data_IF_884251112652
#
_entry.id   IF_884251112652
#
_cell.length_a   1.000
_cell.length_b   1.000
_cell.length_c   1.000
_cell.angle_alpha   90.00
_cell.angle_beta   90.00
_cell.angle_gamma   90.00
#
_symmetry.space_group_name_H-M   'P 1'
#
loop_
_entity.id
_entity.type
_entity.pdbx_description
1 polymer ?
#
# COMPACT_ATOMS: atom_id res chain seq x y z
N UNK A 1 4.53 32.44 -24.30
CA UNK A 1 3.58 32.58 -23.16
C UNK A 1 2.22 32.27 -23.75
N UNK A 2 1.36 30.92 -23.60
CA UNK A 2 -0.30 30.28 -23.93
C UNK A 2 -0.76 30.31 -22.48
N UNK A 3 -2.04 31.48 -21.99
CA UNK A 3 -2.33 30.86 -21.11
C UNK A 3 -3.27 29.77 -21.16
N UNK A 4 -2.61 28.73 -19.70
CA UNK A 4 -3.25 27.32 -20.08
C UNK A 4 -4.24 27.44 -18.79
N UNK A 5 -5.20 28.64 -18.43
CA UNK A 5 -6.46 28.74 -17.38
C UNK A 5 -7.16 28.63 -17.45
N UNK A 6 -7.94 27.73 -18.17
CA UNK A 6 -9.21 26.92 -18.20
C UNK A 6 -9.78 25.98 -18.80
N UNK A 7 -9.54 25.11 -18.28
CA UNK A 7 -10.20 23.83 -18.47
C UNK A 7 -9.94 22.61 -17.30
N UNK A 8 -8.75 22.73 -16.38
CA UNK A 8 -8.44 21.74 -15.26
C UNK A 8 -9.74 22.04 -14.18
N UNK A 9 -10.26 22.93 -13.98
CA UNK A 9 -11.09 23.23 -12.72
C UNK A 9 -12.54 22.97 -12.99
N UNK A 10 -13.25 22.81 -14.77
CA UNK A 10 -14.19 22.09 -15.09
C UNK A 10 -13.84 20.55 -15.03
N UNK A 11 -13.21 20.00 -15.31
CA UNK A 11 -12.61 18.45 -15.95
C UNK A 11 -12.78 18.08 -13.80
N UNK A 12 -12.09 18.57 -13.23
CA UNK A 12 -12.57 17.75 -11.39
C UNK A 12 -13.47 18.26 -10.88
N UNK A 13 -14.13 19.41 -11.41
CA UNK A 13 -15.62 19.46 -10.76
C UNK A 13 -16.91 18.06 -11.53
N UNK A 14 -16.60 17.70 -12.37
CA UNK A 14 -17.15 16.58 -13.08
C UNK A 14 -16.80 15.48 -12.57
N UNK A 15 -15.20 15.14 -12.35
CA UNK A 15 -14.91 14.45 -11.38
C UNK A 15 -15.06 13.93 -10.13
N UNK A 16 -15.27 14.83 -8.98
CA UNK A 16 -15.72 14.75 -8.06
C UNK A 16 -16.68 14.60 -7.77
N UNK A 17 -17.74 15.19 -8.51
CA UNK A 17 -19.40 14.88 -8.83
C UNK A 17 -19.47 13.43 -8.55
N UNK A 18 -18.71 12.50 -9.77
CA UNK A 18 -18.94 11.25 -10.10
C UNK A 18 -18.30 10.66 -8.89
N UNK A 19 -17.54 10.77 -8.39
CA UNK A 19 -16.74 10.53 -6.88
C UNK A 19 -17.73 10.44 -5.74
N UNK A 20 -18.34 11.57 -5.49
CA UNK A 20 -19.61 11.84 -4.62
C UNK A 20 -20.34 10.70 -5.02
N UNK A 21 -20.88 11.05 -5.65
CA UNK A 21 -22.25 9.63 -6.55
C UNK A 21 -21.69 8.50 -5.54
N UNK A 22 -20.42 7.91 -6.47
CA UNK A 22 -19.76 6.63 -5.68
C UNK A 22 -19.29 6.48 -4.15
N UNK A 23 -19.06 7.41 -3.94
CA UNK A 23 -18.83 7.41 -2.34
C UNK A 23 -20.19 6.65 -1.07
N UNK A 24 -21.54 7.10 -1.94
CA UNK A 24 -22.71 6.72 -1.27
C UNK A 24 -22.51 4.92 -1.12
N UNK A 25 -21.81 4.13 -2.30
CA UNK A 25 -21.58 2.97 -2.03
C UNK A 25 -20.46 1.94 -1.57
N UNK A 26 -19.67 2.99 -0.78
CA UNK A 26 -18.85 2.60 0.40
C UNK A 26 -19.62 1.94 1.01
N UNK A 27 -19.17 0.59 1.65
CA UNK A 27 -19.59 -0.05 3.14
C UNK A 27 -18.90 1.13 4.37
N UNK A 28 -20.03 1.37 5.09
CA UNK A 28 -20.01 1.91 5.80
C UNK A 28 -19.45 0.82 7.42
N UNK A 29 -19.16 1.58 8.50
CA UNK A 29 -19.16 0.72 9.86
C UNK A 29 -20.08 -0.18 9.96
N UNK A 30 -21.45 0.52 9.93
CA UNK A 30 -22.43 -0.90 10.16
C UNK A 30 -22.36 -1.95 9.39
N UNK A 31 -22.85 -1.79 7.69
CA UNK A 31 -21.91 -3.17 6.55
C UNK A 31 -20.72 -3.71 7.13
N UNK A 32 -20.15 -3.46 7.66
CA UNK A 32 -18.91 -3.84 8.36
C UNK A 32 -19.32 -4.82 9.52
N UNK A 33 -20.22 -4.34 10.37
CA UNK A 33 -20.12 -4.79 11.50
C UNK A 33 -21.58 -6.06 11.35
N UNK A 34 -22.52 -5.90 9.91
CA UNK A 34 -22.92 -6.81 9.67
C UNK A 34 -22.52 -8.56 9.04
N UNK A 35 -21.25 -7.58 8.11
CA UNK A 35 -20.49 -8.80 7.40
C UNK A 35 -19.66 -9.43 8.88
N UNK A 36 -18.91 -8.96 9.94
CA UNK A 36 -18.41 -9.60 11.29
C UNK A 36 -19.43 -10.45 11.66
N UNK A 37 -20.63 -10.54 11.97
CA UNK A 37 -21.78 -10.99 12.41
C UNK A 37 -22.53 -11.57 11.51
N UNK A 38 -22.16 -12.17 10.27
CA UNK A 38 -22.64 -12.93 9.40
C UNK A 38 -21.72 -14.29 10.00
N UNK A 39 -23.18 -15.25 9.93
CA UNK A 39 -22.71 -16.68 10.70
C UNK A 39 -21.56 -17.48 9.31
N UNK A 40 -21.84 -17.24 8.45
CA UNK A 40 -21.05 -17.82 7.21
C UNK A 40 -20.45 -16.64 5.93
N UNK A 41 -19.55 -17.38 5.42
CA UNK A 41 -18.68 -16.73 4.49
C UNK A 41 -20.15 -16.93 3.13
N UNK A 42 -20.59 -17.63 3.08
CA UNK A 42 -21.66 -17.39 1.87
C UNK A 42 -22.09 -16.20 2.23
N UNK A 43 -22.85 -16.50 3.57
CA UNK A 43 -23.91 -15.29 4.15
C UNK A 43 -22.55 -13.54 3.97
N UNK A 44 -21.83 -13.79 4.29
CA UNK A 44 -20.94 -12.49 3.66
C UNK A 44 -20.89 -12.38 2.41
N UNK A 45 -20.79 -13.09 1.48
CA UNK A 45 -20.80 -12.87 -0.07
C UNK A 45 -22.45 -12.24 -0.52
N UNK A 46 -23.09 -12.94 -0.09
CA UNK A 46 -24.48 -12.38 -0.32
C UNK A 46 -24.80 -10.87 0.12
N UNK A 47 -24.14 -10.24 1.46
CA UNK A 47 -24.56 -9.19 1.57
C UNK A 47 -23.19 -7.83 1.07
N UNK A 48 -22.43 -8.39 0.89
CA UNK A 48 -21.09 -8.14 -0.26
C UNK A 48 -21.70 -7.53 -1.60
N UNK A 49 -22.50 -8.28 -2.29
CA UNK A 49 -23.41 -8.68 -3.14
C UNK A 49 -24.62 -7.12 -3.52
N UNK A 50 -25.09 -7.27 -2.43
CA UNK A 50 -26.36 -6.14 -2.11
C UNK A 50 -25.52 -5.08 -1.81
N UNK A 51 -24.55 -4.84 -2.09
CA UNK A 51 -23.23 -3.64 -1.33
C UNK A 51 -22.76 -3.28 -2.86
N UNK A 52 -23.13 -4.11 -3.94
CA UNK A 52 -22.80 -3.94 -5.45
C UNK A 52 -21.29 -4.13 -5.62
N UNK A 53 -20.70 -5.34 -4.96
CA UNK A 53 -19.97 -6.04 -5.09
C UNK A 53 -20.12 -6.87 -6.14
N UNK A 54 -18.97 -7.32 -7.39
CA UNK A 54 -19.08 -8.63 -7.98
C UNK A 54 -18.77 -9.80 -7.60
N UNK A 55 -19.83 -10.15 -7.33
CA UNK A 55 -19.49 -11.87 -6.67
C UNK A 55 -20.23 -13.23 -7.00
N UNK A 56 -19.68 -13.74 -8.20
CA UNK A 56 -20.70 -15.49 -8.53
C UNK A 56 -20.14 -16.47 -7.56
N UNK A 57 -20.96 -17.14 -7.38
CA UNK A 57 -20.87 -17.84 -6.00
C UNK A 57 -19.76 -19.38 -6.35
N UNK A 58 -18.84 -19.42 -7.69
CA UNK A 58 -18.06 -19.91 -8.12
C UNK A 58 -16.31 -18.98 -8.06
N UNK A 59 -16.55 -17.83 -7.80
CA UNK A 59 -14.92 -16.92 -7.94
C UNK A 59 -14.35 -17.20 -6.60
N UNK A 60 -13.37 -17.52 -6.51
CA UNK A 60 -12.27 -17.37 -5.72
C UNK A 60 -11.86 -16.48 -4.81
N UNK A 61 -11.80 -15.81 -3.49
CA UNK A 61 -11.73 -14.88 -2.44
C UNK A 61 -10.68 -14.04 -3.42
N UNK A 62 -9.72 -14.63 -3.97
CA UNK A 62 -8.70 -13.66 -4.81
C UNK A 62 -9.41 -13.10 -5.82
N UNK A 63 -10.49 -13.38 -6.51
CA UNK A 63 -10.83 -13.17 -7.80
C UNK A 63 -11.95 -11.86 -7.53
N UNK A 64 -12.26 -12.24 -6.25
CA UNK A 64 -13.33 -10.97 -5.52
C UNK A 64 -12.74 -9.45 -5.70
N UNK A 65 -11.50 -10.11 -5.01
CA UNK A 65 -11.13 -8.52 -4.22
C UNK A 65 -9.96 -8.46 -5.57
N UNK A 66 -9.84 -9.01 -6.44
CA UNK A 66 -9.12 -8.25 -7.60
C UNK A 66 -10.43 -7.69 -8.40
N UNK A 67 -11.21 -8.50 -8.75
CA UNK A 67 -12.66 -7.34 -9.43
C UNK A 67 -12.90 -6.13 -8.99
N UNK A 68 -13.06 -6.30 -7.90
CA UNK A 68 -13.25 -4.66 -7.12
C UNK A 68 -12.01 -3.83 -7.24
N UNK A 69 -10.72 -3.88 -7.37
CA UNK A 69 -9.56 -3.35 -7.02
C UNK A 69 -9.65 -2.60 -8.92
N UNK A 70 -9.72 -3.64 -9.73
CA UNK A 70 -9.78 -3.22 -11.28
C UNK A 70 -10.86 -2.50 -11.81
N UNK A 71 -12.21 -3.05 -11.02
CA UNK A 71 -13.41 -1.84 -11.29
C UNK A 71 -13.35 -0.40 -10.68
N UNK A 72 -12.54 -0.42 -9.57
CA UNK A 72 -11.84 1.30 -8.78
C UNK A 72 -11.19 1.63 -9.84
N UNK A 73 -9.82 0.81 -10.15
CA UNK A 73 -8.83 1.24 -11.15
C UNK A 73 -9.70 2.11 -12.43
N UNK A 74 -10.09 0.89 -13.23
CA UNK A 74 -11.23 1.59 -14.48
C UNK A 74 -12.12 2.52 -14.33
N UNK A 75 -12.68 2.77 -12.97
CA UNK A 75 -13.84 3.92 -12.43
C UNK A 75 -12.75 5.33 -12.46
N UNK A 76 -11.49 4.95 -12.12
CA UNK A 76 -10.67 6.38 -11.98
C UNK A 76 -10.31 6.90 -13.24
N UNK A 77 -9.72 6.06 -14.19
CA UNK A 77 -9.21 6.16 -15.21
C UNK A 77 -10.14 6.74 -16.05
N UNK A 78 -11.40 6.31 -16.51
CA UNK A 78 -12.65 7.19 -17.13
C UNK A 78 -12.64 8.68 -16.67
N UNK A 79 -12.19 8.99 -15.16
CA UNK A 79 -12.24 10.22 -14.58
C UNK A 79 -11.15 11.40 -15.17
N UNK A 80 -10.26 10.65 -15.10
CA UNK A 80 -8.55 11.52 -15.17
C UNK A 80 -8.36 11.62 -16.46
N UNK A 81 -7.82 12.77 -17.14
CA UNK A 81 -6.95 12.43 -18.74
C UNK A 81 -5.85 11.75 -18.36
N UNK A 82 -5.54 11.76 -17.34
CA UNK A 82 -3.92 11.36 -17.05
C UNK A 82 -3.62 10.12 -15.30
N UNK A 83 -4.09 8.96 -15.69
CA UNK A 83 -4.62 7.94 -14.38
C UNK A 83 -2.83 8.25 -14.03
N UNK A 84 -1.62 8.54 -14.48
CA UNK A 84 0.06 8.20 -14.07
C UNK A 84 0.27 9.12 -12.81
N UNK A 85 -1.04 10.62 -12.40
CA UNK A 85 -1.20 11.13 -11.25
C UNK A 85 -1.35 10.38 -10.10
N UNK A 86 -2.02 9.64 -10.42
CA UNK A 86 -1.81 8.23 -8.90
C UNK A 86 -1.19 7.46 -9.12
N UNK A 87 0.19 7.16 -9.42
CA UNK A 87 1.00 5.59 -9.83
C UNK A 87 1.76 5.20 -8.36
N UNK A 88 1.99 6.55 -7.42
CA UNK A 88 1.93 6.79 -6.09
C UNK A 88 1.72 5.35 -5.67
N UNK A 89 0.39 5.14 -5.43
CA UNK A 89 -0.25 3.76 -5.00
C UNK A 89 -0.19 2.89 -5.83
N UNK A 90 0.93 2.54 -6.33
CA UNK A 90 1.23 1.30 -7.42
C UNK A 90 2.52 0.99 -7.04
N UNK A 91 3.53 1.74 -6.64
CA UNK A 91 4.55 1.74 -6.80
C UNK A 91 5.07 0.81 -5.86
N UNK A 92 4.59 0.18 -4.97
CA UNK A 92 4.54 -1.25 -3.96
C UNK A 92 4.35 -1.90 -4.57
N UNK A 93 3.69 -2.55 -5.70
CA UNK A 93 3.36 -3.22 -6.48
C UNK A 93 4.48 -3.68 -7.62
N UNK A 94 4.58 -2.90 -8.41
CA UNK A 94 5.96 -2.63 -9.29
C UNK A 94 7.40 -3.60 -8.55
N UNK A 95 7.82 -2.90 -7.38
CA UNK A 95 9.13 -3.12 -6.93
C UNK A 95 8.75 -4.50 -5.98
N UNK A 96 7.47 -5.47 -5.93
CA UNK A 96 7.23 -6.99 -5.55
C UNK A 96 7.52 -7.46 -6.90
N UNK A 97 6.61 -6.78 -7.85
CA UNK A 97 7.64 -7.82 -9.37
C UNK A 97 8.91 -7.53 -9.56
N UNK A 98 9.28 -6.46 -9.46
CA UNK A 98 11.02 -6.59 -9.32
C UNK A 98 11.38 -7.39 -8.06
N UNK A 99 11.13 -7.61 -7.11
CA UNK A 99 11.37 -8.54 -6.25
C UNK A 99 11.00 -10.10 -7.08
N UNK A 100 10.20 -9.93 -7.05
CA UNK A 100 9.81 -11.65 -7.84
C UNK A 100 10.61 -11.76 -9.42
N UNK A 101 10.89 -11.21 -10.28
CA UNK A 101 11.75 -11.12 -11.26
C UNK A 101 12.91 -11.47 -11.08
N UNK A 102 13.95 -10.37 -9.98
CA UNK A 102 15.20 -11.05 -9.49
C UNK A 102 15.17 -12.46 -8.65
N UNK A 103 14.45 -13.09 -8.14
CA UNK A 103 14.93 -14.17 -7.32
C UNK A 103 14.14 -15.13 -8.45
N UNK A 104 13.67 -15.27 -9.30
CA UNK A 104 13.54 -16.12 -10.84
C UNK A 104 14.29 -16.06 -11.45
N UNK A 105 15.11 -14.60 -11.80
CA UNK A 105 16.16 -15.10 -12.85
C UNK A 105 17.50 -15.68 -12.19
N UNK A 106 17.76 -15.16 -10.61
CA UNK A 106 18.90 -15.93 -10.17
C UNK A 106 18.47 -17.35 -10.09
N UNK A 107 17.39 -17.74 -9.36
CA UNK A 107 17.25 -19.38 -9.41
C UNK A 107 16.93 -20.04 -10.66
N UNK A 108 16.73 -19.06 -11.78
CA UNK A 108 16.58 -19.49 -13.23
C UNK A 108 15.69 -20.19 -13.24
N UNK A 109 14.05 -20.03 -12.46
CA UNK A 109 12.92 -20.87 -12.09
C UNK A 109 11.61 -19.81 -13.15
N UNK A 110 10.98 -19.97 -13.72
CA UNK A 110 10.15 -19.26 -14.19
C UNK A 110 8.95 -19.51 -13.31
N UNK A 111 8.46 -18.40 -12.36
CA UNK A 111 7.22 -18.10 -11.74
C UNK A 111 6.37 -17.32 -11.98
N UNK A 112 5.29 -17.69 -13.22
CA UNK A 112 4.62 -16.64 -13.34
C UNK A 112 3.20 -16.60 -12.56
N UNK A 113 3.13 -17.58 -11.21
CA UNK A 113 2.13 -17.05 -10.18
C UNK A 113 2.53 -16.21 -9.18
N UNK A 114 3.62 -15.93 -8.94
CA UNK A 114 3.94 -14.44 -7.85
C UNK A 114 3.89 -13.43 -8.67
N UNK A 115 4.03 -13.14 -10.05
CA UNK A 115 3.58 -11.42 -10.42
C UNK A 115 1.73 -11.04 -10.17
N UNK A 116 2.01 -10.03 -9.67
CA UNK A 116 1.05 -8.81 -9.99
C UNK A 116 0.86 -8.82 -11.03
N UNK A 117 -0.71 -8.86 -11.83
CA UNK A 117 -1.00 -8.62 -13.36
C UNK A 117 -0.72 -6.99 -13.15
N UNK A 118 -1.09 -6.70 -14.62
CA UNK A 118 -0.59 -4.90 -15.01
C UNK A 118 -1.36 -4.77 -14.80
N UNK A 119 -3.12 -5.10 -14.13
CA UNK A 119 -3.64 -3.64 -14.08
C UNK A 119 -3.89 -3.10 -12.64
N UNK A 120 -2.78 -3.96 -11.97
CA UNK A 120 -2.69 -3.45 -10.83
C UNK A 120 -0.93 -2.92 -10.56
N UNK A 121 -0.33 -2.24 -11.48
CA UNK A 121 0.86 -1.93 -11.72
C UNK A 121 1.28 -1.11 -12.83
N UNK A 122 1.90 0.46 -12.02
CA UNK A 122 2.41 1.42 -13.15
C UNK A 122 3.21 1.00 -13.97
N UNK A 123 3.93 -0.19 -13.90
CA UNK A 123 5.20 -0.61 -15.24
C UNK A 123 4.28 -2.29 -15.43
N UNK A 124 4.29 -2.43 -17.01
CA UNK A 124 3.93 -3.94 -17.43
C UNK A 124 5.03 -5.27 -16.58
N UNK A 125 4.13 -6.26 -16.22
CA UNK A 125 4.84 -6.90 -15.47
C UNK A 125 6.47 -7.89 -16.54
N UNK A 126 5.78 -7.96 -17.62
CA UNK A 126 6.54 -8.67 -18.87
C UNK A 126 8.16 -8.02 -18.94
N UNK A 127 7.90 -6.80 -19.19
CA UNK A 127 9.06 -5.40 -18.99
C UNK A 127 9.35 -5.87 -17.87
N UNK A 128 9.54 -6.08 -16.99
CA UNK A 128 10.10 -5.95 -15.57
C UNK A 128 10.95 -7.93 -15.71
N UNK A 129 9.95 -8.71 -15.69
CA UNK A 129 10.63 -10.05 -15.88
C UNK A 129 11.31 -10.50 -17.40
N UNK A 130 11.19 -9.72 -18.38
CA UNK A 130 12.24 -9.63 -19.50
C UNK A 130 13.70 -8.53 -19.52
N UNK A 131 13.50 -7.98 -18.74
CA UNK A 131 14.40 -6.70 -18.49
C UNK A 131 15.75 -7.37 -17.80
N UNK A 132 15.19 -8.61 -16.71
CA UNK A 132 15.96 -9.40 -15.50
C UNK A 132 16.35 -10.91 -16.48
N UNK A 133 15.27 -11.30 -17.56
CA UNK A 133 16.21 -11.96 -17.67
C UNK A 133 17.23 -12.54 -18.98
N UNK A 134 17.00 -11.16 -19.56
CA UNK A 134 17.66 -10.83 -20.86
C UNK A 134 18.84 -10.01 -20.09
N UNK A 135 18.85 -9.83 -18.68
CA UNK A 135 20.37 -8.26 -17.77
C UNK A 135 20.37 -7.39 -18.61
N UNK A 136 19.53 -7.14 -19.19
CA UNK A 136 18.53 -5.18 -20.27
C UNK A 136 17.90 -4.52 -19.15
N UNK A 137 18.58 -3.52 -18.59
CA UNK A 137 17.75 -3.00 -17.74
C UNK A 137 17.28 -1.56 -18.32
N UNK A 138 17.67 -1.67 -19.51
CA UNK A 138 17.65 -0.38 -20.90
C UNK A 138 15.87 0.57 -20.14
N UNK A 139 15.08 -1.27 -20.56
CA UNK A 139 13.83 -0.78 -20.75
C UNK A 139 13.05 -0.41 -19.30
N UNK A 140 13.44 -0.46 -18.29
CA UNK A 140 12.92 -0.16 -16.75
C UNK A 140 13.39 1.74 -17.05
N UNK A 141 12.69 1.95 -15.63
CA UNK A 141 12.19 3.17 -15.38
C UNK A 141 13.58 3.35 -14.64
N UNK A 142 14.60 4.69 -14.65
CA UNK A 142 16.25 4.92 -14.59
C UNK A 142 16.35 4.83 -13.06
N UNK A 143 15.39 4.83 -12.01
CA UNK A 143 15.74 4.49 -10.70
C UNK A 143 15.52 2.89 -10.44
N UNK A 144 14.73 2.24 -11.13
CA UNK A 144 14.27 1.08 -11.04
C UNK A 144 15.93 0.29 -11.42
N UNK A 145 16.14 0.78 -12.63
CA UNK A 145 17.12 0.27 -13.29
C UNK A 145 18.59 -0.58 -12.61
N UNK A 146 19.16 0.59 -11.44
CA UNK A 146 20.02 -0.01 -10.99
C UNK A 146 20.01 -0.89 -9.50
N UNK A 147 18.82 -0.66 -9.14
CA UNK A 147 18.38 -1.44 -8.10
C UNK A 147 17.90 -2.85 -8.41
N UNK A 148 17.33 -2.96 -10.18
CA UNK A 148 17.19 -4.27 -10.47
C UNK A 148 18.94 -5.41 -10.53
N UNK A 149 19.90 -4.08 -11.23
CA UNK A 149 20.86 -4.85 -11.44
C UNK A 149 21.73 -4.97 -9.96
N UNK A 150 21.96 -4.09 -9.02
CA UNK A 150 22.26 -4.16 -7.83
C UNK A 150 21.79 -5.45 -7.07
N UNK A 151 20.10 -5.53 -6.97
CA UNK A 151 19.71 -6.95 -6.44
C UNK A 151 20.24 -7.95 -6.73
N UNK A 152 20.27 -8.06 -8.48
CA UNK A 152 20.27 -9.39 -9.12
C UNK A 152 21.54 -10.01 -8.99
N UNK A 153 22.89 -8.35 -9.19
CA UNK A 153 24.37 -8.98 -8.81
C UNK A 153 24.75 -9.71 -7.10
N UNK A 154 23.97 -8.86 -6.49
CA UNK A 154 23.90 -8.80 -4.54
C UNK A 154 23.28 -10.40 -4.59
N UNK A 155 22.51 -10.61 -4.93
CA UNK A 155 21.92 -12.40 -4.83
C UNK A 155 22.66 -13.67 -4.98
N UNK A 156 23.11 -12.86 -6.97
CA UNK A 156 23.92 -14.46 -7.44
C UNK A 156 25.02 -14.40 -6.92
N UNK A 157 25.85 -13.22 -6.17
CA UNK A 157 27.50 -13.00 -5.41
C UNK A 157 27.31 -14.03 -3.90
N UNK A 158 26.43 -13.43 -2.99
CA UNK A 158 26.00 -13.58 -1.64
C UNK A 158 25.52 -14.95 -1.42
N UNK A 159 24.40 -15.05 -2.45
CA UNK A 159 22.90 -15.93 -2.17
C UNK A 159 22.23 -15.33 -1.11
N UNK A 160 22.72 -13.82 -0.71
CA UNK A 160 21.40 -13.71 1.02
C UNK A 160 20.07 -12.95 0.03
N UNK A 161 19.12 -13.90 0.12
CA UNK A 161 18.02 -13.35 -0.33
C UNK A 161 17.14 -11.77 0.45
N UNK A 162 17.70 -12.03 1.73
CA UNK A 162 17.46 -10.98 2.26
C UNK A 162 18.34 -9.64 2.25
N UNK A 163 19.37 -9.94 2.26
CA UNK A 163 19.85 -8.33 1.43
C UNK A 163 19.17 -8.17 0.45
N UNK A 164 19.30 -8.64 -0.63
CA UNK A 164 18.12 -8.70 -1.64
C UNK A 164 16.92 -8.03 -1.86
N UNK A 165 16.31 -8.38 -0.50
CA UNK A 165 14.76 -7.69 -0.51
C UNK A 165 14.92 -6.54 0.43
N UNK A 166 16.08 -6.29 0.61
CA UNK A 166 16.06 -4.72 1.27
C UNK A 166 16.50 -3.59 0.81
N UNK A 167 17.48 -4.43 -0.42
CA UNK A 167 17.84 -3.20 -1.37
C UNK A 167 16.29 -2.91 -2.31
N UNK A 168 15.49 -3.88 -2.64
CA UNK A 168 14.41 -3.55 -3.45
C UNK A 168 13.11 -3.11 -2.34
N UNK A 169 13.39 -3.32 -1.20
CA UNK A 169 12.06 -2.58 0.09
C UNK A 169 12.20 -1.66 -0.07
N UNK A 170 13.42 -0.87 0.19
CA UNK A 170 14.20 0.61 0.61
C UNK A 170 14.04 1.51 -0.87
N UNK A 171 14.12 1.13 -1.89
CA UNK A 171 14.09 1.44 -3.51
C UNK A 171 12.42 2.23 -3.27
N UNK A 172 11.43 0.95 -3.08
CA UNK A 172 10.07 1.32 -3.24
C UNK A 172 9.80 2.20 -2.72
N UNK A 173 9.85 2.44 -1.05
CA UNK A 173 9.82 3.41 -0.31
C UNK A 173 10.15 4.40 -0.30
N UNK A 174 11.54 4.55 -0.65
CA UNK A 174 12.12 6.11 -1.80
C UNK A 174 11.39 6.45 -2.63
N UNK A 175 10.70 5.93 -3.72
CA UNK A 175 10.14 5.96 -4.96
C UNK A 175 8.77 6.79 -4.38
N UNK A 176 7.77 5.80 -3.33
CA UNK A 176 6.69 6.40 -2.71
C UNK A 176 6.81 7.86 -2.11
N UNK A 177 7.75 7.90 -1.43
CA UNK A 177 8.25 9.31 -0.99
C UNK A 177 8.83 10.38 -1.73
N UNK A 178 9.31 9.99 -2.78
CA UNK A 178 9.41 10.87 -3.56
C UNK A 178 8.45 11.37 -4.64
N UNK A 179 7.73 10.15 -4.84
CA UNK A 179 6.69 10.66 -6.23
C UNK A 179 5.43 11.41 -5.33
N UNK A 180 5.18 11.18 -4.26
CA UNK A 180 4.80 11.77 -3.19
C UNK A 180 4.81 13.25 -2.79
N UNK A 181 5.87 13.94 -2.78
CA UNK A 181 6.36 14.84 -2.17
C UNK A 181 6.13 15.64 -4.09
N UNK A 182 7.04 14.97 -5.18
CA UNK A 182 7.00 15.67 -6.37
C UNK A 182 5.70 16.10 -6.93
N UNK A 183 4.49 15.21 -6.32
CA UNK A 183 2.98 15.51 -6.82
C UNK A 183 2.59 17.05 -7.01
N UNK A 184 3.11 17.74 -5.84
CA UNK A 184 2.55 18.82 -4.93
C UNK A 184 1.10 19.02 -4.59
N UNK A 185 0.58 17.44 -4.86
CA UNK A 185 -0.59 17.17 -3.67
C UNK A 185 -0.45 17.17 -2.39
N UNK A 186 -1.29 17.28 -1.36
CA UNK A 186 -0.82 17.08 -0.09
C UNK A 186 -1.60 15.57 -0.09
N UNK A 187 -2.92 15.40 -0.29
CA UNK A 187 -2.99 13.79 -0.28
C UNK A 187 -1.78 13.00 -0.59
N UNK A 188 -1.41 12.79 -1.85
CA UNK A 188 -0.11 11.98 -2.67
C UNK A 188 1.05 12.31 -1.50
N UNK A 189 1.27 13.20 -1.08
CA UNK A 189 2.40 13.69 -0.01
C UNK A 189 2.04 13.22 1.48
N UNK A 190 1.00 12.94 1.57
CA UNK A 190 0.40 12.41 3.26
C UNK A 190 0.65 10.95 2.89
N UNK A 191 0.28 10.41 1.79
CA UNK A 191 0.10 9.19 1.81
C UNK A 191 1.72 8.56 1.64
N UNK A 192 2.89 9.00 0.69
CA UNK A 192 3.85 8.42 1.08
C UNK A 192 4.90 8.91 1.70
N UNK A 193 4.59 9.80 2.69
CA UNK A 193 5.13 10.42 4.46
C UNK A 193 4.59 9.14 5.12
N UNK A 194 3.26 9.26 5.40
CA UNK A 194 2.67 8.07 6.19
C UNK A 194 3.54 6.59 6.01
N UNK A 195 3.16 6.39 4.51
CA UNK A 195 4.06 5.23 4.00
C UNK A 195 5.13 4.66 4.28
N UNK A 196 5.83 5.49 4.80
CA UNK A 196 7.44 5.05 4.32
C UNK A 196 7.62 4.87 5.97
N UNK A 197 7.02 6.03 6.88
CA UNK A 197 7.10 6.34 8.69
C UNK A 197 6.90 4.97 8.92
N UNK A 198 5.72 4.38 8.25
CA UNK A 198 5.10 3.46 9.09
C UNK A 198 5.79 1.43 8.24
N UNK A 199 6.55 2.30 7.47
CA UNK A 199 7.74 0.71 6.93
C UNK A 199 8.41 0.78 8.15
N UNK A 200 9.29 1.71 8.17
CA UNK A 200 10.31 2.51 8.52
C UNK A 200 10.13 2.11 10.16
N UNK A 201 9.02 2.55 11.04
CA UNK A 201 9.10 2.01 12.26
C UNK A 201 9.00 0.25 12.38
N UNK A 202 8.08 -0.29 11.53
CA UNK A 202 7.69 -1.86 11.42
C UNK A 202 9.33 -2.25 11.09
N UNK A 203 10.32 -2.23 10.10
CA UNK A 203 11.07 -2.31 9.96
C UNK A 203 12.44 -1.90 11.09
N UNK A 204 12.43 -1.29 11.61
CA UNK A 204 13.15 -0.84 12.92
C UNK A 204 12.83 -1.71 14.33
N UNK A 205 11.18 -1.76 14.70
CA UNK A 205 11.02 -3.06 15.51
C UNK A 205 11.17 -4.01 14.73
N UNK A 206 10.82 -4.54 14.00
CA UNK A 206 11.39 -6.36 12.90
C UNK A 206 12.95 -6.23 13.59
N UNK A 207 13.84 -5.35 12.94
CA UNK A 207 15.14 -5.70 13.05
C UNK A 207 15.91 -6.07 14.55
N UNK A 208 15.11 -4.73 15.19
CA UNK A 208 15.24 -4.75 16.92
C UNK A 208 15.27 -6.51 17.41
N UNK A 209 14.34 -7.18 17.31
CA UNK A 209 13.39 -8.32 17.51
C UNK A 209 14.75 -9.52 17.12
N UNK A 210 15.39 -9.29 15.75
CA UNK A 210 15.97 -10.34 15.16
C UNK A 210 17.62 -9.98 15.56
N UNK A 211 17.78 -8.77 16.27
CA UNK A 211 19.29 -8.24 16.35
C UNK A 211 19.84 -7.94 15.72
N UNK A 212 19.12 -7.50 14.41
CA UNK A 212 20.03 -6.75 13.38
C UNK A 212 20.95 -5.65 14.32
N UNK A 213 22.36 -5.25 13.03
CA UNK A 213 22.84 -4.09 13.46
C UNK A 213 22.72 -3.06 13.07
N UNK A 214 23.27 -1.44 12.93
CA UNK A 214 23.52 -0.80 12.44
C UNK A 214 23.69 -0.49 11.05
N UNK A 215 24.15 -1.26 10.38
CA UNK A 215 24.67 -1.18 9.10
C UNK A 215 23.71 -2.05 8.24
N UNK A 216 22.09 -2.92 8.94
CA UNK A 216 21.16 -3.29 8.24
C UNK A 216 20.20 -2.50 8.42
N UNK A 217 19.99 -1.44 9.08
CA UNK A 217 19.64 -0.54 9.42
C UNK A 217 19.56 0.59 8.31
N UNK A 218 20.61 1.07 8.77
CA UNK A 218 20.87 2.23 7.45
C UNK A 218 20.82 1.56 6.11
N UNK A 219 21.00 0.50 5.42
CA UNK A 219 20.57 -0.44 4.70
C UNK A 219 18.86 -0.58 4.11
N UNK A 220 18.09 -0.31 5.23
CA UNK A 220 17.21 -0.92 5.30
C UNK A 220 16.04 0.42 5.16
N UNK A 221 16.29 1.26 5.75
CA UNK A 221 15.32 2.65 6.54
C UNK A 221 15.30 3.41 5.17
N UNK A 222 14.33 3.80 4.50
CA UNK A 222 13.92 5.02 4.14
C UNK A 222 13.75 6.78 4.40
N UNK A 223 14.24 7.75 3.64
CA UNK A 223 14.30 8.71 4.15
C UNK A 223 12.50 9.41 4.32
N UNK A 224 11.95 9.73 4.85
CA UNK A 224 10.59 10.62 5.42
C UNK A 224 10.95 11.72 6.61
N UNK A 225 10.11 12.49 6.59
CA UNK A 225 9.90 13.84 7.25
C UNK A 225 9.64 13.76 8.60
N UNK A 226 8.50 12.79 8.85
CA UNK A 226 8.33 12.66 10.23
C UNK A 226 9.05 12.04 10.87
N UNK A 227 10.04 10.88 10.69
CA UNK A 227 11.08 10.11 11.21
C UNK A 227 12.59 10.80 11.11
N UNK A 228 13.35 10.80 12.26
CA UNK A 228 15.00 10.79 11.52
C UNK A 228 15.21 9.62 11.78
N UNK A 229 15.51 8.78 11.03
CA UNK A 229 15.49 7.17 10.45
C UNK A 229 17.23 7.37 10.99
N UNK A 230 17.99 8.03 11.31
CA UNK A 230 19.29 7.86 11.89
C UNK A 230 19.15 7.47 13.07
N UNK A 231 18.49 8.25 14.27
CA UNK A 231 17.98 8.03 15.96
C UNK A 231 17.06 7.46 15.89
N UNK A 232 15.97 6.82 14.95
CA UNK A 232 15.38 5.49 14.95
C UNK A 232 16.26 4.37 14.67
N UNK A 233 16.93 3.85 14.11
CA UNK A 233 18.06 3.13 13.59
C UNK A 233 18.58 2.68 15.02
N UNK A 234 19.45 3.65 15.27
CA UNK A 234 20.03 4.26 16.91
C UNK A 234 19.54 3.22 17.74
N UNK A 235 17.90 4.10 18.56
CA UNK A 235 17.37 3.68 18.80
C UNK A 235 16.92 1.87 18.68
N UNK A 236 16.28 0.95 17.24
CA UNK A 236 16.31 -0.22 17.14
C UNK A 236 17.35 -0.92 17.44
N UNK A 237 18.89 -0.66 17.58
CA UNK A 237 20.10 -1.34 17.95
C UNK A 237 20.35 -1.43 19.49
N UNK A 238 19.38 -0.75 20.05
CA UNK A 238 19.99 -0.38 21.86
C UNK A 238 18.73 -1.36 22.09
N UNK A 239 17.07 -1.17 21.99
CA UNK A 239 15.95 -2.10 22.73
C UNK A 239 14.40 -1.51 22.31
N UNK A 240 13.86 -2.19 22.63
CA UNK A 240 12.12 -1.75 22.00
C UNK A 240 12.18 -0.83 22.69
N UNK A 241 12.04 -0.53 24.01
CA UNK A 241 11.99 0.52 25.08
C UNK A 241 12.70 1.66 24.65
N UNK A 242 13.97 1.62 23.94
CA UNK A 242 14.26 2.84 23.09
C UNK A 242 13.83 3.04 22.15
N UNK A 243 13.31 2.43 21.18
CA UNK A 243 12.06 2.64 19.88
C UNK A 243 10.97 3.34 20.66
N UNK A 244 10.49 2.61 21.58
CA UNK A 244 9.21 3.49 22.33
C UNK A 244 9.16 4.75 22.57
N UNK A 245 10.63 4.75 23.52
CA UNK A 245 11.08 6.41 24.17
C UNK A 245 11.37 7.29 22.72
N UNK A 246 11.89 6.91 21.81
CA UNK A 246 11.98 8.02 20.45
C UNK A 246 10.76 8.20 19.69
N UNK A 247 9.89 7.00 19.47
CA UNK A 247 8.55 7.71 19.19
C UNK A 247 7.58 8.65 19.84
N UNK A 248 7.68 8.24 21.25
CA UNK A 248 6.96 9.32 22.28
C UNK A 248 7.74 10.84 21.92
N UNK A 249 8.37 11.13 21.23
CA UNK A 249 8.84 12.75 20.96
C UNK A 249 8.10 12.76 19.36
N UNK A 250 7.66 11.95 18.81
CA UNK A 250 7.40 12.21 17.28
C UNK A 250 5.63 12.36 17.28
N UNK A 251 5.41 12.34 15.65
CA UNK A 251 4.29 12.16 15.20
C UNK A 251 3.64 10.94 15.90
N UNK A 252 4.42 9.78 16.31
CA UNK A 252 3.50 8.61 16.06
C UNK A 252 3.88 8.23 17.68
N UNK A 253 3.68 9.29 18.93
CA UNK A 253 3.44 8.96 19.79
C UNK A 253 2.45 8.15 20.35
N UNK A 254 1.12 7.94 19.46
CA UNK A 254 0.08 7.27 20.23
C UNK A 254 0.09 5.91 19.50
N UNK A 255 0.92 5.56 18.44
CA UNK A 255 1.25 4.30 17.71
C UNK A 255 2.19 3.32 18.88
N UNK A 256 3.01 4.21 19.78
CA UNK A 256 2.95 2.96 20.95
C UNK A 256 2.37 2.29 21.66
N UNK A 257 1.37 2.35 22.24
CA UNK A 257 0.20 1.34 22.99
C UNK A 257 -0.21 0.55 22.07
N UNK A 258 -0.06 0.80 20.46
CA UNK A 258 -0.91 0.16 19.38
C UNK A 258 0.47 -1.16 19.03
N UNK A 259 1.77 -0.51 19.05
CA UNK A 259 2.48 -1.57 18.83
C UNK A 259 3.23 -2.64 19.85
N UNK A 260 2.64 -1.88 21.08
CA UNK A 260 2.93 -3.48 22.52
C UNK A 260 2.17 -4.36 22.20
N UNK A 261 0.58 -3.68 21.68
CA UNK A 261 -0.50 -5.02 21.49
C UNK A 261 -0.30 -5.63 20.49
N UNK A 262 -0.20 -5.68 18.89
CA UNK A 262 1.04 -6.67 18.07
C UNK A 262 1.09 -5.46 17.18
N UNK A 263 1.95 -6.56 16.31
CA UNK A 263 2.05 -5.91 15.00
C UNK A 263 0.34 -5.45 14.10
N UNK A 264 -0.25 -6.18 14.05
CA UNK A 264 -1.42 -6.44 13.44
C UNK A 264 -2.30 -5.11 14.17
N UNK A 265 -2.00 -4.84 15.28
CA UNK A 265 -2.92 -4.23 15.74
C UNK A 265 -1.97 -2.41 15.51
N UNK A 266 -1.05 -2.64 15.51
CA UNK A 266 0.25 -1.28 14.44
C UNK A 266 -0.34 -0.77 13.40
N UNK A 267 -0.35 -2.20 12.41
CA UNK A 267 -0.77 -2.21 10.89
C UNK A 267 -2.34 -1.26 10.80
N UNK A 268 -3.07 -1.91 11.77
CA UNK A 268 -4.54 -1.65 11.23
C UNK A 268 -4.71 -0.07 11.76
N UNK A 269 -3.54 0.48 13.25
CA UNK A 269 -3.63 2.01 13.52
C UNK A 269 -3.12 3.13 12.09
N UNK A 270 -2.09 2.42 11.56
CA UNK A 270 -1.63 2.85 10.42
C UNK A 270 -2.64 3.04 9.49
N UNK A 271 -3.02 2.00 8.70
CA UNK A 271 -4.36 2.29 8.40
C UNK A 271 -5.56 3.57 8.77
N UNK A 272 -5.80 3.07 9.70
CA UNK A 272 -6.93 4.14 10.33
C UNK A 272 -6.01 5.55 9.92
N UNK A 273 -5.09 5.71 10.50
CA UNK A 273 -4.63 6.93 10.94
C UNK A 273 -4.60 7.57 9.11
N UNK A 274 -4.30 6.80 7.98
CA UNK A 274 -4.53 7.29 6.76
C UNK A 274 -6.04 7.39 6.46
N UNK A 275 -6.87 6.79 6.85
CA UNK A 275 -8.60 7.21 6.66
C UNK A 275 -9.00 8.60 7.46
N UNK A 276 -8.25 8.57 8.86
CA UNK A 276 -8.72 9.84 9.40
C UNK A 276 -8.13 11.07 8.65
N UNK A 277 -6.93 11.07 7.87
CA UNK A 277 -6.84 11.85 7.42
C UNK A 277 -7.13 12.49 6.12
N UNK A 278 -7.78 11.79 5.47
CA UNK A 278 -8.32 11.62 3.79
C UNK A 278 -9.80 11.97 4.28
N UNK A 279 -10.44 11.90 5.49
CA UNK A 279 -11.97 12.20 5.36
C UNK A 279 -12.29 13.85 5.58
N UNK A 280 -11.57 14.69 5.68
CA UNK A 280 -12.01 16.07 5.15
C UNK A 280 -12.00 16.18 3.44
N UNK A 281 -11.51 15.39 2.56
CA UNK A 281 -11.81 14.97 1.50
C UNK A 281 -13.17 15.53 0.82
N UNK A 282 -14.16 14.89 1.53
CA UNK A 282 -15.12 14.88 1.39
C UNK A 282 -16.40 15.98 1.33
N UNK A 283 -15.54 17.15 1.99
CA UNK A 283 -16.10 18.58 1.38
C UNK A 283 -15.12 19.48 0.35
N UNK A 284 -14.08 18.51 0.00
CA UNK A 284 -13.51 19.47 -0.85
C UNK A 284 -13.95 19.42 -2.23
N UNK A 285 -14.61 20.34 -2.78
CA UNK A 285 -14.90 20.29 -4.34
C UNK A 285 -14.13 20.49 -5.48
N UNK A 286 -13.14 21.18 -5.55
CA UNK A 286 -12.33 21.35 -6.54
C UNK A 286 -11.14 20.63 -6.89
N UNK A 287 -10.52 20.03 -6.24
CA UNK A 287 -9.05 19.21 -6.33
C UNK A 287 -9.48 17.82 -6.88
N UNK A 288 -8.24 16.74 -6.58
CA UNK A 288 -7.86 15.72 -7.09
C UNK A 288 -7.90 14.90 -5.93
N UNK A 289 -7.65 15.45 -4.60
CA UNK A 289 -8.07 14.88 -3.33
C UNK A 289 -9.35 14.00 -3.13
N UNK A 290 -9.86 14.53 -3.53
CA UNK A 290 -11.36 13.32 -3.27
C UNK A 290 -11.29 12.00 -4.29
N UNK A 291 -10.23 12.08 -5.55
CA UNK A 291 -10.06 11.25 -6.18
C UNK A 291 -9.25 9.88 -5.24
N UNK A 292 -7.92 10.93 -5.14
CA UNK A 292 -7.13 10.06 -4.27
C UNK A 292 -7.41 9.55 -2.83
N UNK A 293 -8.28 10.31 -2.19
CA UNK A 293 -9.43 9.82 -1.06
C UNK A 293 -10.10 8.42 -1.50
N UNK A 294 -10.97 8.67 -2.19
CA UNK A 294 -11.92 7.63 -2.75
C UNK A 294 -10.63 5.90 -3.19
N UNK A 295 -9.56 6.81 -3.67
CA UNK A 295 -9.18 5.17 -3.85
C UNK A 295 -8.45 4.81 -2.58
N UNK A 296 -8.08 5.07 -1.78
CA UNK A 296 -7.37 5.21 -0.38
C UNK A 296 -8.25 4.22 0.55
N UNK A 297 -10.26 5.17 0.04
CA UNK A 297 -11.21 4.39 0.79
C UNK A 297 -11.54 3.26 0.35
N UNK A 298 -11.31 2.70 -1.16
CA UNK A 298 -11.13 0.94 -1.80
C UNK A 298 -10.67 0.59 -1.30
N UNK A 299 -9.09 0.61 -1.43
CA UNK A 299 -8.24 -0.60 -0.85
C UNK A 299 -8.12 -0.30 0.53
N UNK A 300 -8.84 0.32 1.63
CA UNK A 300 -9.48 0.25 3.08
C UNK A 300 -10.05 -0.83 3.25
N UNK A 301 -11.71 -0.96 2.42
CA UNK A 301 -12.45 -1.77 2.05
C UNK A 301 -11.76 -3.20 1.60
N UNK A 302 -11.60 -3.50 0.68
CA UNK A 302 -10.78 -4.31 0.16
C UNK A 302 -9.99 -5.17 1.10
N UNK A 303 -9.40 -4.41 1.51
CA UNK A 303 -8.21 -5.05 2.53
C UNK A 303 -9.23 -5.68 4.16
N UNK A 304 -10.09 -5.21 4.44
CA UNK A 304 -11.21 -4.98 5.42
C UNK A 304 -12.10 -6.41 5.09
N UNK A 305 -12.66 -6.08 4.45
CA UNK A 305 -13.25 -7.48 3.38
C UNK A 305 -12.38 -8.85 3.38
N UNK A 306 -11.01 -8.45 2.74
CA UNK A 306 -10.08 -9.99 2.44
C UNK A 306 -9.99 -10.13 4.39
N UNK A 307 -10.08 -9.36 5.32
CA UNK A 307 -9.44 -10.01 6.64
C UNK A 307 -10.75 -10.96 7.01
N UNK A 308 -12.15 -9.91 6.98
CA UNK A 308 -12.95 -10.46 7.40
C UNK A 308 -13.55 -12.03 6.81
N UNK A 309 -13.46 -12.52 5.65
CA UNK A 309 -13.87 -13.76 4.74
C UNK A 309 -12.60 -14.48 4.68
N UNK A 310 -12.00 -13.85 5.13
CA UNK A 310 -10.24 -15.14 5.03
C UNK A 310 -10.61 -15.79 6.72
N UNK A 311 -10.83 -14.78 7.59
CA UNK A 311 -11.22 -15.04 9.14
C UNK A 311 -12.38 -16.20 9.27
N UNK A 312 -13.38 -15.81 8.25
CA UNK A 312 -14.77 -16.62 8.30
C UNK A 312 -14.08 -18.71 7.54
N UNK A 313 -13.70 -18.57 6.35
CA UNK A 313 -12.93 -19.64 6.15
C UNK A 313 -11.71 -19.84 6.75
N UNK A 314 -11.19 -19.15 7.87
CA UNK A 314 -10.47 -20.09 8.99
C UNK A 314 -11.63 -20.06 10.20
N UNK A 315 -12.54 -19.42 10.38
CA UNK A 315 -13.09 -19.73 11.65
C UNK A 315 -13.27 -19.11 12.99
N UNK A 316 -12.18 -17.65 12.46
CA UNK A 316 -11.92 -16.63 13.57
C UNK A 316 -12.99 -16.12 14.25
N UNK A 317 -12.85 -16.15 15.65
CA UNK A 317 -13.95 -15.27 16.13
C UNK A 317 -13.85 -14.11 15.76
N UNK A 318 -15.65 -13.38 15.83
CA UNK A 318 -16.30 -12.31 15.45
C UNK A 318 -14.82 -11.61 16.51
N UNK A 319 -14.82 -11.56 17.37
CA UNK A 319 -13.91 -10.36 18.80
C UNK A 319 -12.02 -10.26 17.69
N UNK A 320 -12.08 -11.67 17.47
CA UNK A 320 -10.55 -12.00 17.12
C UNK A 320 -10.62 -10.81 15.33
N UNK A 321 -11.71 -10.98 14.72
CA UNK A 321 -11.96 -10.04 13.18
C UNK A 321 -12.02 -9.03 13.79
N UNK A 322 -12.46 -8.26 14.56
CA UNK A 322 -13.29 -6.76 14.90
C UNK A 322 -11.92 -6.33 15.51
N UNK A 323 -10.96 -6.99 16.30
CA UNK A 323 -9.60 -6.56 16.17
C UNK A 323 -8.51 -6.07 15.58
N UNK A 324 -8.85 -6.82 14.40
CA UNK A 324 -8.27 -6.64 12.94
C UNK A 324 -9.07 -5.69 11.91
N UNK A 325 -10.14 -5.25 11.74
CA UNK A 325 -11.19 -4.50 10.80
C UNK A 325 -10.73 -3.23 10.98
N UNK A 326 -10.79 -2.37 10.15
CA UNK A 326 -10.25 -1.05 9.77
C UNK A 326 -11.27 -0.18 9.83
N UNK A 327 -11.26 1.04 10.63
CA UNK A 327 -12.00 2.18 10.28
C UNK A 327 -12.60 2.32 8.71
N UNK A 328 -13.76 2.40 8.48
CA UNK A 328 -14.33 3.12 7.41
C UNK A 328 -14.20 4.82 7.00
N UNK A 329 -14.42 4.75 5.46
CA UNK A 329 -14.45 5.56 4.95
C UNK A 329 -15.51 6.90 5.47
N UNK A 330 -16.64 6.49 5.26
CA UNK A 330 -18.16 6.85 5.39
C UNK A 330 -18.65 6.86 6.43
#
# INVERSE_FOLDING_TARGET
>A
MKKLGGNMSEEYVYAVARIRSAELRLLTSSVLESLLAAKSYDECLRLLADHGWDIDDSMSLSTILKNERDKTWKFISELVPDPHVFDVFLYANDYHNLKAAVKSAAEQINRDDIYLEKDQCSIDPEIIRKALQQRDFSSLPADMQKVAAESLDTLLHTGDGGLCDIIIDKAALTKIYESGKKSGNEILELYGELTVAAANIKTAIRACMIGKDISFLEKALAPCDSLNVDRLAKAATESLDAIYEYLSHTAYLDAVPEIKKSPSAFERWCDNLIIAKIRPQRHNPFSIGPLAAYILARENEIKSVRIILSGKINNLSDDSLRERVREMYV
#
